data_IF_805637556215
#
_entry.id   IF_805637556215
#
_cell.length_a   1.000
_cell.length_b   1.000
_cell.length_c   1.000
_cell.angle_alpha   90.00
_cell.angle_beta   90.00
_cell.angle_gamma   90.00
#
_symmetry.space_group_name_H-M   'P 1'
#
loop_
_entity.id
_entity.type
_entity.pdbx_description
1 polymer ?
#
# COMPACT_ATOMS: atom_id res chain seq x y z
N UNK A 1 73.12 52.36 1.20
CA UNK A 1 73.36 51.34 2.63
C UNK A 1 72.80 49.77 1.64
N UNK A 2 73.61 49.13 1.46
CA UNK A 2 72.88 47.52 1.81
C UNK A 2 71.73 47.01 0.97
N UNK A 3 71.83 46.36 -0.61
CA UNK A 3 72.03 44.88 -0.60
C UNK A 3 71.26 44.13 -0.33
N UNK A 4 70.15 43.77 -1.46
CA UNK A 4 69.82 42.19 -1.87
C UNK A 4 68.86 41.55 -0.55
N UNK A 5 67.85 40.51 -0.47
CA UNK A 5 67.94 39.02 -1.44
C UNK A 5 66.55 38.82 -1.69
N UNK A 6 66.24 38.42 -2.73
CA UNK A 6 65.53 37.73 -3.85
C UNK A 6 64.34 36.43 -3.36
N UNK A 7 63.51 36.56 -4.33
CA UNK A 7 62.90 34.89 -4.92
C UNK A 7 61.84 34.98 -4.50
N UNK A 8 60.47 33.99 -4.69
CA UNK A 8 60.10 33.97 -6.23
C UNK A 8 58.50 33.35 -5.75
N UNK A 9 57.36 33.06 -6.73
CA UNK A 9 56.80 33.13 -6.94
C UNK A 9 55.82 31.76 -6.51
N UNK A 10 54.77 32.17 -6.13
CA UNK A 10 53.54 30.86 -6.76
C UNK A 10 52.34 31.69 -6.91
N UNK A 11 51.44 30.90 -8.31
CA UNK A 11 50.07 31.11 -8.78
C UNK A 11 49.44 30.60 -7.40
N UNK A 12 47.76 31.09 -7.17
CA UNK A 12 46.65 30.68 -7.41
C UNK A 12 45.92 31.85 -7.73
N UNK A 13 44.94 31.32 -8.32
CA UNK A 13 44.12 31.98 -9.15
C UNK A 13 42.53 32.52 -8.36
N UNK A 14 42.00 33.57 -8.68
CA UNK A 14 40.62 33.92 -8.95
C UNK A 14 40.14 34.50 -7.38
N UNK A 15 40.31 36.04 -6.73
CA UNK A 15 39.46 36.75 -6.24
C UNK A 15 39.20 38.06 -6.39
N UNK A 16 37.91 38.53 -7.39
CA UNK A 16 37.61 39.94 -7.81
C UNK A 16 36.26 39.94 -7.32
N UNK A 17 35.91 40.35 -6.40
CA UNK A 17 34.53 40.69 -5.69
C UNK A 17 33.78 41.46 -6.91
N UNK A 18 32.66 40.48 -7.19
CA UNK A 18 31.00 40.00 -7.29
C UNK A 18 30.06 41.77 -7.90
N UNK A 19 29.82 41.88 -8.78
CA UNK A 19 28.62 42.85 -9.20
C UNK A 19 28.29 42.40 -10.37
N UNK A 20 27.36 41.11 -10.41
CA UNK A 20 26.71 40.75 -11.48
C UNK A 20 25.02 41.13 -11.52
N UNK A 21 24.51 42.13 -12.51
CA UNK A 21 23.21 42.06 -12.84
C UNK A 21 22.82 41.09 -13.93
N UNK A 22 22.02 40.19 -13.67
CA UNK A 22 21.18 39.31 -14.01
C UNK A 22 19.98 40.00 -14.16
N UNK A 23 19.37 39.84 -15.52
CA UNK A 23 18.23 40.15 -15.99
C UNK A 23 17.52 39.22 -16.45
N UNK A 24 15.90 38.63 -16.30
CA UNK A 24 14.94 37.75 -16.39
C UNK A 24 14.45 36.12 -16.67
N UNK A 25 13.79 35.97 -15.37
CA UNK A 25 12.66 34.72 -15.90
C UNK A 25 11.05 35.28 -15.15
N UNK A 26 10.54 34.50 -16.62
CA UNK A 26 9.27 34.96 -15.98
C UNK A 26 8.29 33.94 -15.07
N UNK A 27 7.86 34.56 -14.14
CA UNK A 27 7.03 34.01 -12.51
C UNK A 27 6.18 33.08 -13.71
N UNK A 28 5.92 31.69 -13.55
CA UNK A 28 5.01 30.64 -13.68
C UNK A 28 3.67 30.85 -13.22
N UNK A 29 3.17 30.84 -14.00
CA UNK A 29 1.16 31.27 -13.61
C UNK A 29 1.07 30.02 -12.91
N UNK A 30 0.81 30.13 -11.84
CA UNK A 30 0.12 28.82 -11.34
C UNK A 30 -1.38 28.39 -11.69
N UNK A 31 -1.10 27.72 -12.84
CA UNK A 31 -2.79 26.52 -13.11
C UNK A 31 -3.30 26.04 -12.04
N UNK A 32 -4.36 26.58 -11.16
CA UNK A 32 -5.31 26.53 -10.61
C UNK A 32 -6.07 25.49 -11.37
N UNK A 33 -5.44 24.20 -10.79
CA UNK A 33 -6.30 22.64 -10.92
C UNK A 33 -7.25 22.70 -9.82
N UNK A 34 -8.09 22.72 -9.73
CA UNK A 34 -9.74 22.84 -9.41
C UNK A 34 -9.68 20.88 -8.98
N UNK A 35 -9.18 20.35 -8.76
CA UNK A 35 -9.61 18.92 -8.42
C UNK A 35 -10.88 19.05 -8.09
N UNK A 36 -12.19 18.33 -8.68
CA UNK A 36 -13.53 17.92 -8.18
C UNK A 36 -13.03 16.86 -7.30
N UNK A 37 -13.63 17.09 -6.25
CA UNK A 37 -13.18 15.63 -5.03
C UNK A 37 -13.66 14.42 -5.68
N UNK A 38 -12.32 13.72 -5.62
CA UNK A 38 -12.71 12.05 -6.15
C UNK A 38 -14.13 11.89 -5.16
N UNK A 39 -15.16 11.14 -5.80
CA UNK A 39 -16.31 10.57 -5.38
C UNK A 39 -16.09 9.87 -4.23
N UNK A 40 -15.69 10.26 -2.98
CA UNK A 40 -15.55 9.11 -1.73
C UNK A 40 -16.50 8.12 -1.57
N UNK A 41 -16.13 7.22 -1.93
CA UNK A 41 -17.08 5.50 -2.25
C UNK A 41 -17.04 5.64 -0.19
N UNK A 42 -18.31 5.35 0.16
CA UNK A 42 -18.37 4.72 1.33
C UNK A 42 -18.91 3.67 1.62
N UNK A 43 -17.81 2.90 2.08
CA UNK A 43 -18.09 1.72 2.30
C UNK A 43 -18.34 1.41 3.89
N UNK A 44 -19.64 0.94 4.32
CA UNK A 44 -19.90 0.16 5.23
C UNK A 44 -20.06 -1.65 5.27
N UNK A 45 -18.69 -1.84 6.24
CA UNK A 45 -18.50 -3.45 6.42
C UNK A 45 -18.52 -3.53 7.95
N UNK A 46 -19.04 -4.75 8.63
CA UNK A 46 -19.30 -4.78 9.59
C UNK A 46 -17.61 -5.68 10.16
N UNK A 47 -16.41 -4.82 10.57
CA UNK A 47 -15.09 -5.59 10.73
C UNK A 47 -15.16 -5.15 11.98
N UNK A 48 -14.53 -5.98 12.49
CA UNK A 48 -13.96 -6.51 13.97
C UNK A 48 -12.31 -6.49 14.10
N UNK A 49 -11.72 -5.33 14.97
CA UNK A 49 -10.16 -6.02 15.11
C UNK A 49 -9.77 -6.68 16.28
N UNK A 50 -9.06 -8.20 16.19
CA UNK A 50 -8.68 -8.83 17.32
C UNK A 50 -7.82 -7.78 18.44
N UNK A 51 -6.91 -8.41 19.32
CA UNK A 51 -6.23 -8.12 19.76
C UNK A 51 -4.65 -8.15 19.35
N UNK A 52 -4.70 -9.25 18.53
CA UNK A 52 -3.72 -9.74 17.46
C UNK A 52 -3.19 -9.25 15.95
N UNK A 53 -4.07 -7.67 15.95
CA UNK A 53 -4.23 -6.94 15.25
C UNK A 53 -4.87 -7.51 13.67
N UNK A 54 -6.11 -8.41 13.90
CA UNK A 54 -6.61 -9.59 12.90
C UNK A 54 -7.82 -8.58 12.56
N UNK A 55 -8.40 -8.53 11.20
CA UNK A 55 -9.50 -7.76 10.67
C UNK A 55 -10.12 -8.85 10.71
N UNK A 56 -11.36 -9.27 11.47
CA UNK A 56 -12.51 -10.34 11.09
C UNK A 56 -14.10 -9.58 9.90
N UNK A 57 -14.35 -10.04 9.03
CA UNK A 57 -15.89 -9.26 8.51
C UNK A 57 -16.21 -10.28 8.65
N UNK A 58 -17.99 -9.80 9.35
CA UNK A 58 -18.91 -10.80 9.26
C UNK A 58 -19.93 -11.13 7.72
N UNK A 59 -19.80 -9.71 7.48
CA UNK A 59 -20.66 -9.52 6.02
C UNK A 59 -21.15 -10.72 4.87
N UNK A 60 -20.56 -11.81 5.01
CA UNK A 60 -21.13 -12.90 4.68
C UNK A 60 -21.71 -14.18 5.08
N UNK A 61 -23.07 -14.14 4.66
CA UNK A 61 -24.08 -15.16 5.26
C UNK A 61 -23.35 -16.61 5.56
N UNK A 62 -22.25 -17.10 5.13
CA UNK A 62 -22.27 -18.10 5.39
C UNK A 62 -20.84 -18.63 6.05
N UNK A 63 -19.95 -17.61 5.90
CA UNK A 63 -18.48 -17.63 6.58
C UNK A 63 -17.92 -16.73 6.50
N UNK A 64 -16.89 -16.11 7.93
CA UNK A 64 -16.29 -15.02 8.24
C UNK A 64 -15.03 -14.81 7.78
N UNK A 65 -14.50 -13.92 6.90
CA UNK A 65 -13.16 -13.61 6.57
C UNK A 65 -12.72 -12.99 7.32
N UNK A 66 -11.21 -13.00 7.48
CA UNK A 66 -10.25 -13.37 8.70
C UNK A 66 -8.92 -12.59 7.78
N UNK A 67 -8.56 -11.87 8.20
CA UNK A 67 -6.90 -10.98 7.32
C UNK A 67 -5.83 -10.41 8.14
N UNK A 68 -4.88 -11.51 8.53
CA UNK A 68 -3.83 -11.30 9.09
C UNK A 68 -3.15 -10.28 8.45
N UNK A 69 -2.62 -9.20 9.03
CA UNK A 69 -1.29 -8.38 8.41
C UNK A 69 -0.29 -9.12 8.17
N UNK A 70 0.45 -9.27 9.77
CA UNK A 70 2.01 -9.77 10.27
C UNK A 70 1.97 -10.84 9.43
N UNK A 71 1.20 -12.35 9.09
CA UNK A 71 1.43 -13.75 8.43
C UNK A 71 1.16 -13.27 7.13
N UNK A 72 0.72 -11.91 6.44
CA UNK A 72 -0.05 -11.62 5.02
C UNK A 72 -1.00 -13.01 4.38
N UNK A 73 -1.79 -13.14 5.39
CA UNK A 73 -2.90 -14.50 5.08
C UNK A 73 -4.23 -13.63 5.26
N UNK A 74 -4.84 -14.61 4.14
CA UNK A 74 -6.25 -14.52 4.40
C UNK A 74 -7.12 -15.69 4.83
N UNK A 75 -8.34 -15.40 5.63
CA UNK A 75 -8.48 -17.01 5.81
C UNK A 75 -10.27 -16.78 5.37
N UNK A 76 -10.88 -17.87 5.60
CA UNK A 76 -12.43 -18.06 5.65
C UNK A 76 -12.57 -19.04 6.41
N UNK A 77 -13.95 -18.85 7.20
CA UNK A 77 -14.15 -19.63 8.62
C UNK A 77 -15.35 -19.69 8.36
N UNK A 78 -16.10 -21.28 8.13
CA UNK A 78 -17.67 -21.47 8.10
C UNK A 78 -18.32 -21.47 9.82
N UNK A 79 -19.34 -20.08 9.35
CA UNK A 79 -20.00 -19.72 10.66
C UNK A 79 -20.92 -21.06 11.02
N UNK A 80 -20.83 -21.13 12.62
CA UNK A 80 -21.26 -22.09 12.97
C UNK A 80 -22.93 -22.72 12.87
N UNK A 81 -24.11 -22.04 12.51
CA UNK A 81 -25.17 -22.43 12.47
C UNK A 81 -25.45 -22.68 11.41
N UNK A 82 -24.37 -22.71 10.17
CA UNK A 82 -24.94 -23.00 8.87
C UNK A 82 -25.07 -24.24 8.64
N UNK A 83 -26.19 -24.83 7.94
CA UNK A 83 -26.37 -25.89 7.56
C UNK A 83 -25.88 -26.39 6.09
N UNK A 84 -26.03 -25.59 5.24
CA UNK A 84 -25.48 -25.46 4.03
C UNK A 84 -24.07 -25.51 3.87
N UNK A 85 -23.20 -26.41 2.34
CA UNK A 85 -22.04 -26.09 2.31
C UNK A 85 -21.41 -24.63 1.66
N UNK A 86 -20.74 -24.25 2.83
CA UNK A 86 -19.93 -23.21 2.25
C UNK A 86 -18.68 -23.53 1.39
N UNK A 87 -17.90 -24.24 1.26
CA UNK A 87 -17.18 -24.24 0.19
C UNK A 87 -16.76 -23.88 -1.69
N UNK A 88 -18.17 -24.10 -1.72
CA UNK A 88 -18.58 -23.20 -3.32
C UNK A 88 -18.36 -22.12 -3.58
N UNK A 89 -18.89 -21.25 -2.24
CA UNK A 89 -19.09 -19.88 -2.17
C UNK A 89 -17.34 -19.39 -1.67
N UNK A 90 -17.28 -20.05 -0.90
CA UNK A 90 -15.55 -19.87 -0.42
C UNK A 90 -14.31 -20.02 -1.90
N UNK A 91 -15.16 -21.34 -2.46
CA UNK A 91 -13.79 -21.08 -3.55
C UNK A 91 -14.18 -20.04 -4.89
N UNK A 92 -15.80 -19.72 -5.35
CA UNK A 92 -15.52 -18.31 -5.64
C UNK A 92 -15.02 -17.42 -5.36
N UNK A 93 -15.42 -17.09 -3.96
CA UNK A 93 -14.24 -15.73 -2.99
C UNK A 93 -12.82 -16.00 -3.81
N UNK A 94 -12.07 -16.82 -3.39
CA UNK A 94 -10.77 -16.81 -3.55
C UNK A 94 -10.95 -16.71 -4.89
N UNK A 95 -11.48 -17.87 -5.79
CA UNK A 95 -11.26 -17.79 -7.03
C UNK A 95 -11.35 -15.42 -8.24
N UNK A 96 -12.15 -14.70 -7.26
CA UNK A 96 -12.47 -13.83 -7.48
C UNK A 96 -11.31 -13.14 -6.75
N UNK A 97 -10.54 -12.75 -5.46
CA UNK A 97 -9.54 -12.53 -5.31
C UNK A 97 -8.25 -13.25 -5.99
N UNK A 98 -8.40 -14.02 -6.94
CA UNK A 98 -7.36 -14.82 -7.28
C UNK A 98 -7.38 -14.05 -9.12
N UNK A 99 -8.70 -13.98 -9.57
CA UNK A 99 -8.38 -13.03 -10.67
C UNK A 99 -7.94 -11.59 -10.89
N UNK A 100 -8.60 -10.93 -9.37
CA UNK A 100 -8.18 -9.25 -8.69
C UNK A 100 -6.78 -9.41 -8.71
N UNK A 101 -5.67 -10.63 -9.02
CA UNK A 101 -4.52 -10.07 -8.39
C UNK A 101 -4.18 -9.72 -7.00
N UNK A 102 -5.49 -10.03 -5.61
CA UNK A 102 -4.86 -9.55 -5.02
C UNK A 102 -4.37 -10.80 -3.73
N UNK A 103 -4.37 -12.28 -4.23
CA UNK A 103 -3.99 -13.13 -3.49
C UNK A 103 -2.83 -14.01 -4.72
N UNK A 104 -2.35 -14.80 -3.93
CA UNK A 104 -1.15 -15.55 -4.63
C UNK A 104 -1.89 -16.95 -4.97
N UNK A 105 -1.97 -17.25 -6.41
CA UNK A 105 -2.80 -18.49 -6.90
C UNK A 105 -2.29 -20.07 -6.37
N UNK A 106 -1.21 -20.13 -6.28
CA UNK A 106 -0.48 -21.29 -5.79
C UNK A 106 -0.36 -21.35 -4.30
N UNK A 107 -1.14 -20.12 -3.32
CA UNK A 107 -0.99 -20.50 -2.16
C UNK A 107 -2.58 -20.47 -1.67
N UNK A 108 -3.86 -21.01 -2.57
CA UNK A 108 -4.71 -21.39 -1.97
C UNK A 108 -4.56 -22.77 -1.50
N UNK A 109 -5.12 -22.66 -0.05
CA UNK A 109 -5.12 -24.19 0.24
C UNK A 109 -6.53 -24.38 1.50
N UNK A 110 -7.01 -25.86 1.86
CA UNK A 110 -7.37 -26.12 3.49
C UNK A 110 -6.62 -25.18 4.54
N UNK A 111 -6.97 -24.69 5.45
CA UNK A 111 -6.96 -23.98 6.57
C UNK A 111 -6.65 -24.97 7.36
N UNK A 112 -6.16 -25.13 8.66
CA UNK A 112 -6.08 -26.12 9.49
C UNK A 112 -7.28 -26.39 10.50
N UNK A 113 -8.22 -25.70 10.51
CA UNK A 113 -9.56 -25.19 10.88
C UNK A 113 -10.22 -26.10 9.92
N UNK A 114 -11.44 -27.08 10.31
CA UNK A 114 -12.02 -27.90 9.71
C UNK A 114 -13.31 -26.98 8.89
N UNK A 115 -13.45 -26.77 7.31
CA UNK A 115 -13.95 -25.93 6.80
C UNK A 115 -13.37 -24.81 6.09
N UNK A 116 -11.67 -23.93 6.66
CA UNK A 116 -11.14 -23.52 6.83
C UNK A 116 -10.37 -23.35 5.33
N UNK A 117 -10.70 -22.43 4.35
CA UNK A 117 -9.75 -21.82 3.45
C UNK A 117 -8.66 -20.86 3.35
N UNK A 118 -7.52 -20.84 3.08
CA UNK A 118 -6.78 -19.77 3.20
C UNK A 118 -6.03 -19.46 2.15
N UNK A 119 -5.25 -18.27 1.78
CA UNK A 119 -4.27 -17.89 0.21
C UNK A 119 -3.89 -16.62 1.08
N UNK A 120 -2.15 -16.63 1.12
CA UNK A 120 -1.47 -15.75 1.11
C UNK A 120 -1.66 -14.76 0.38
N UNK A 121 -1.01 -13.22 0.04
CA UNK A 121 -1.29 -11.80 -0.43
C UNK A 121 -0.25 -11.30 -0.31
N UNK A 122 0.38 -10.84 -1.72
CA UNK A 122 1.89 -10.36 -1.86
C UNK A 122 2.19 -9.15 -0.60
N UNK A 123 2.95 -8.52 -0.81
CA UNK A 123 3.49 -7.26 0.30
C UNK A 123 3.55 -6.61 -0.87
N UNK A 124 3.37 -5.11 -0.98
CA UNK A 124 3.76 -4.10 -1.44
C UNK A 124 3.75 -2.58 -0.33
N UNK A 125 4.77 -1.90 -0.72
CA UNK A 125 5.73 -0.70 0.03
C UNK A 125 5.05 0.34 -0.60
N UNK A 126 4.35 0.56 -1.92
CA UNK A 126 4.14 1.64 -2.12
C UNK A 126 2.06 1.89 -1.79
N UNK A 127 1.72 0.48 -1.69
CA UNK A 127 0.30 0.69 -1.41
C UNK A 127 -0.02 -0.22 -0.05
N UNK A 128 -1.05 0.22 0.91
CA UNK A 128 -2.01 -0.66 1.92
C UNK A 128 -2.24 -1.25 1.23
N UNK A 129 -2.31 -2.81 1.65
CA UNK A 129 -2.76 -3.81 1.44
C UNK A 129 -3.87 -3.98 1.51
N UNK A 130 -4.12 -4.16 2.85
CA UNK A 130 -4.84 -4.83 3.34
C UNK A 130 -6.30 -3.85 3.50
N UNK A 131 -6.28 -2.31 3.20
CA UNK A 131 -6.69 -1.47 2.77
C UNK A 131 -7.73 -2.12 1.04
N UNK A 132 -6.58 -2.13 0.06
CA UNK A 132 -7.24 -2.92 -1.10
C UNK A 132 -7.95 -4.46 -0.74
N UNK A 133 -7.58 -5.28 0.20
CA UNK A 133 -8.67 -5.98 0.48
C UNK A 133 -9.62 -6.05 0.49
N UNK A 134 -9.91 -4.74 1.49
CA UNK A 134 -11.34 -4.82 2.16
C UNK A 134 -11.83 -4.31 1.17
N UNK A 135 -11.39 -3.55 0.06
CA UNK A 135 -12.29 -2.69 -0.89
C UNK A 135 -13.24 -4.13 -1.84
N UNK A 136 -11.88 -5.05 -2.05
CA UNK A 136 -12.50 -6.03 -2.81
C UNK A 136 -13.50 -7.11 -2.25
N UNK A 137 -13.21 -7.01 -0.27
CA UNK A 137 -14.40 -8.17 -0.20
C UNK A 137 -15.57 -7.24 0.07
N UNK A 138 -15.89 -5.84 -0.24
CA UNK A 138 -17.03 -5.35 0.07
C UNK A 138 -18.20 -5.87 -1.70
N UNK A 139 -17.29 -6.19 -2.77
CA UNK A 139 -18.02 -5.42 -4.10
C UNK A 139 -18.12 -7.31 -4.97
#
# INVERSE_FOLDING_TARGET
MIKIDEIKINIDDQQKDKITISIAEPVPAEIGIDVEPVPSQRISLDVRRTLDNNYIIHDHPLFDIVINPDKKKISTFVKDFIKTEAYPHQDVFFNFLKKRGVILPDTIKGGNIFGSIEATYPANKKMDVVKIILLNVFV
#
